data_IF_717151419802
#
_entry.id   IF_717151419802
#
_cell.length_a   1.000
_cell.length_b   1.000
_cell.length_c   1.000
_cell.angle_alpha   90.00
_cell.angle_beta   90.00
_cell.angle_gamma   90.00
#
_symmetry.space_group_name_H-M   'P 1'
#
loop_
_entity.id
_entity.type
_entity.pdbx_description
1 polymer ?
#
# COMPACT_ATOMS: atom_id res chain seq x y z
N UNK A 1 5.56 -44.92 0.15
CA UNK A 1 4.68 -43.94 -0.32
C UNK A 1 5.25 -42.71 -0.16
N UNK A 2 6.14 -42.09 -0.85
CA UNK A 2 6.51 -40.47 -1.03
C UNK A 2 5.21 -39.88 -1.42
N UNK A 3 4.67 -39.23 -0.38
CA UNK A 3 3.42 -38.12 -0.80
C UNK A 3 4.36 -36.88 -1.11
N UNK A 4 3.10 -36.53 -2.60
CA UNK A 4 4.50 -35.77 -3.53
C UNK A 4 4.10 -34.30 -2.72
N UNK A 5 4.84 -33.10 -2.22
CA UNK A 5 4.73 -32.00 -1.79
C UNK A 5 4.17 -31.18 -2.93
N UNK A 6 4.23 -31.56 -3.83
CA UNK A 6 3.60 -30.36 -5.27
C UNK A 6 2.33 -29.88 -4.26
N UNK A 7 1.25 -30.83 -4.45
CA UNK A 7 -0.40 -30.86 -4.45
C UNK A 7 -0.32 -29.72 -3.08
N UNK A 8 0.32 -29.88 -2.03
CA UNK A 8 0.13 -29.09 -1.21
C UNK A 8 0.63 -27.57 -1.11
N UNK A 9 1.35 -27.03 -1.71
CA UNK A 9 2.44 -25.95 -2.34
C UNK A 9 1.00 -25.18 -3.38
N UNK A 10 0.39 -25.98 -4.04
CA UNK A 10 -0.79 -25.60 -5.37
C UNK A 10 -1.58 -24.23 -4.68
N UNK A 11 -2.09 -25.23 -3.71
CA UNK A 11 -3.48 -24.59 -2.67
C UNK A 11 -2.83 -24.03 -1.74
N UNK A 12 -2.06 -23.61 -1.20
CA UNK A 12 -1.17 -22.74 0.03
C UNK A 12 -0.58 -21.47 -0.50
N UNK A 13 -0.20 -21.20 -2.02
CA UNK A 13 -0.12 -20.24 -2.66
C UNK A 13 -0.94 -19.49 -3.13
N UNK A 14 -2.41 -19.52 -3.99
CA UNK A 14 -3.65 -18.74 -3.74
C UNK A 14 -4.55 -18.64 -2.50
N UNK A 15 -4.57 -19.61 -1.67
CA UNK A 15 -5.17 -18.96 -0.48
C UNK A 15 -4.60 -17.98 0.09
N UNK A 16 -3.08 -17.56 0.47
CA UNK A 16 -2.18 -16.73 0.89
C UNK A 16 -2.32 -15.35 -0.13
N UNK A 17 -2.80 -15.63 -0.86
CA UNK A 17 -2.67 -14.40 -1.78
C UNK A 17 -3.65 -13.69 -1.60
N UNK A 18 -5.02 -14.51 -1.31
CA UNK A 18 -6.52 -14.15 -1.42
C UNK A 18 -6.70 -13.27 -0.18
N UNK A 19 -6.32 -14.27 0.77
CA UNK A 19 -5.91 -13.04 2.50
C UNK A 19 -5.16 -12.10 2.51
N UNK A 20 -4.10 -12.34 2.12
CA UNK A 20 -3.43 -10.81 2.10
C UNK A 20 -4.09 -9.53 1.44
N UNK A 21 -4.97 -10.08 -0.10
CA UNK A 21 -5.89 -9.13 -1.05
C UNK A 21 -6.85 -8.79 -0.11
N UNK A 22 -7.90 -9.32 1.09
CA UNK A 22 -8.82 -9.26 1.79
C UNK A 22 -7.95 -8.43 2.94
N UNK A 23 -7.29 -8.53 3.58
CA UNK A 23 -6.38 -7.77 4.64
C UNK A 23 -5.63 -6.35 4.25
N UNK A 24 -5.41 -6.06 2.76
CA UNK A 24 -5.01 -4.93 2.33
C UNK A 24 -6.43 -4.04 1.95
N UNK A 25 -7.27 -4.88 1.60
CA UNK A 25 -8.49 -3.64 1.26
C UNK A 25 -9.21 -3.44 2.62
N UNK A 26 -9.45 -3.96 3.46
CA UNK A 26 -10.10 -4.07 4.94
C UNK A 26 -9.18 -2.94 5.27
N UNK A 27 -8.14 -2.65 5.10
CA UNK A 27 -6.99 -2.07 5.99
C UNK A 27 -6.70 -0.75 5.48
N UNK A 28 -7.45 -0.78 4.10
CA UNK A 28 -7.42 0.35 2.97
C UNK A 28 -5.72 0.71 2.90
N UNK A 29 -5.29 -0.21 2.63
CA UNK A 29 -3.68 -0.26 2.21
C UNK A 29 -3.65 -0.78 0.60
N UNK A 30 -2.60 -0.66 0.13
CA UNK A 30 -1.86 -1.41 -1.13
C UNK A 30 -0.63 -1.62 -1.22
N UNK A 31 -0.58 -2.87 -1.88
CA UNK A 31 0.96 -3.75 -2.35
C UNK A 31 1.27 -3.23 -3.56
N UNK A 32 2.52 -2.45 -3.16
CA UNK A 32 3.10 -2.17 -4.70
C UNK A 32 4.76 -3.63 -4.52
N UNK A 33 4.75 -3.66 -5.66
CA UNK A 33 6.22 -4.71 -5.77
C UNK A 33 6.11 -4.85 -7.03
N UNK A 34 7.69 -4.34 -7.37
CA UNK A 34 8.11 -4.59 -8.30
C UNK A 34 9.97 -4.67 -8.06
N UNK A 35 10.70 -4.56 -9.63
CA UNK A 35 12.30 -4.61 -9.05
C UNK A 35 12.70 -4.17 -8.72
N UNK A 36 12.19 -2.78 -8.27
CA UNK A 36 12.87 -1.80 -7.04
C UNK A 36 12.51 -1.79 -5.89
N UNK A 37 11.22 -2.19 -5.43
CA UNK A 37 10.68 -1.76 -4.51
C UNK A 37 10.00 -3.28 -4.09
N UNK A 38 9.26 -3.38 -2.84
CA UNK A 38 8.38 -3.85 -2.30
C UNK A 38 7.35 -2.61 -1.07
N UNK A 39 6.66 -2.15 -1.31
CA UNK A 39 5.98 -1.15 -0.68
C UNK A 39 4.50 -1.41 0.06
N UNK A 40 4.26 -0.75 0.93
CA UNK A 40 2.91 -1.18 1.64
C UNK A 40 2.56 0.55 1.88
N UNK A 41 1.58 1.49 0.72
CA UNK A 41 1.63 2.19 1.06
C UNK A 41 -0.17 2.45 1.66
N UNK A 42 -0.82 3.90 2.67
CA UNK A 42 -1.82 3.61 2.77
C UNK A 42 -2.40 4.11 1.84
N UNK A 43 -3.88 4.17 1.67
CA UNK A 43 -4.92 4.81 1.10
C UNK A 43 -6.22 5.62 1.47
N UNK A 44 -6.37 6.50 1.00
CA UNK A 44 -7.66 7.67 1.09
C UNK A 44 -8.74 7.09 1.67
N UNK A 45 -9.49 7.07 2.68
CA UNK A 45 -11.10 6.28 2.66
C UNK A 45 -11.79 6.38 1.55
N UNK A 46 -12.31 5.82 0.91
CA UNK A 46 -14.06 6.77 -0.09
C UNK A 46 -14.53 7.68 0.57
N UNK A 47 -14.94 7.42 1.56
CA UNK A 47 -16.05 7.94 2.73
C UNK A 47 -15.46 8.92 3.26
N UNK A 48 -14.30 9.19 3.19
CA UNK A 48 -13.68 10.57 4.22
C UNK A 48 -14.44 11.80 3.84
N UNK A 49 -14.98 12.54 4.88
CA UNK A 49 -15.56 13.59 4.95
C UNK A 49 -14.93 14.82 4.65
N UNK A 50 -13.46 14.51 4.71
CA UNK A 50 -12.49 15.45 4.43
C UNK A 50 -11.94 15.66 2.67
N UNK A 51 -11.33 14.31 2.38
CA UNK A 51 -10.55 14.03 1.49
C UNK A 51 -11.20 13.83 0.34
N UNK A 52 -12.66 13.26 0.87
CA UNK A 52 -13.68 11.99 -0.09
C UNK A 52 -13.15 10.97 -0.88
N UNK A 53 -11.87 10.36 -0.50
CA UNK A 53 -11.55 9.23 -1.10
C UNK A 53 -10.41 10.23 -2.24
N UNK A 54 -10.11 11.05 -2.43
CA UNK A 54 -9.56 11.61 -3.11
C UNK A 54 -7.86 11.44 -3.19
N UNK A 55 -7.28 11.73 -1.91
CA UNK A 55 -6.00 11.57 -1.71
C UNK A 55 -5.43 12.89 -1.80
N UNK A 56 -4.33 13.65 -1.18
CA UNK A 56 -3.75 14.61 -0.99
C UNK A 56 -3.86 15.48 -0.24
N UNK A 57 -2.92 16.24 -1.00
CA UNK A 57 -2.52 17.76 0.11
C UNK A 57 -3.88 18.80 -0.20
N UNK A 58 -4.21 19.18 0.52
CA UNK A 58 -5.47 20.29 0.03
C UNK A 58 -4.84 21.19 -0.92
N UNK A 59 -5.39 21.33 -2.22
CA UNK A 59 -4.93 22.60 -3.18
C UNK A 59 -6.00 23.75 -3.05
N UNK A 60 -7.26 23.74 -2.24
CA UNK A 60 -8.04 24.70 -1.93
C UNK A 60 -8.80 24.87 -0.77
N UNK A 61 -8.14 26.39 -0.70
CA UNK A 61 -8.45 26.87 1.05
C UNK A 61 -7.88 28.55 0.98
N UNK A 62 -8.48 28.95 2.50
CA UNK A 62 -7.43 30.46 2.60
C UNK A 62 -6.51 29.96 3.75
N UNK A 63 -5.92 28.57 3.75
CA UNK A 63 -4.80 28.56 4.72
C UNK A 63 -4.30 27.77 3.99
N UNK A 64 -2.87 27.69 3.65
CA UNK A 64 -2.02 27.28 3.15
C UNK A 64 -0.88 26.12 3.88
N UNK A 65 -1.37 25.24 5.01
CA UNK A 65 -1.23 24.27 5.67
C UNK A 65 -1.84 23.28 4.84
N UNK A 66 -1.25 22.42 3.98
CA UNK A 66 -1.20 21.67 2.85
C UNK A 66 -1.15 20.54 3.35
N UNK A 67 -1.48 20.14 4.68
CA UNK A 67 -1.35 18.76 5.67
C UNK A 67 -2.45 17.80 4.97
N UNK A 68 -1.96 16.66 4.51
CA UNK A 68 -2.02 15.30 4.14
C UNK A 68 -3.33 14.91 5.19
N UNK A 69 -4.75 14.68 4.58
CA UNK A 69 -5.69 14.05 5.32
C UNK A 69 -5.18 12.83 6.67
N UNK A 70 -5.49 13.31 7.23
CA UNK A 70 -5.21 12.13 9.03
C UNK A 70 -5.96 10.62 8.23
N UNK A 71 -7.02 11.00 7.70
CA UNK A 71 -7.25 9.51 7.32
C UNK A 71 -6.87 8.51 7.02
N UNK A 72 -5.47 8.72 6.43
CA UNK A 72 -4.16 8.01 5.20
C UNK A 72 -3.02 8.31 5.76
N UNK A 73 -2.94 9.85 6.32
CA UNK A 73 -1.44 10.42 6.31
C UNK A 73 -0.57 9.68 7.66
N UNK A 74 -1.60 9.38 8.97
CA UNK A 74 -1.00 8.90 9.57
C UNK A 74 -0.93 7.62 10.10
N UNK A 75 -1.39 7.02 8.84
CA UNK A 75 -0.94 5.08 8.56
C UNK A 75 0.30 5.23 8.59
N UNK A 76 1.13 3.78 9.06
CA UNK A 76 2.52 3.70 8.43
C UNK A 76 2.53 2.73 7.66
N UNK A 77 3.49 3.61 6.65
CA UNK A 77 3.81 2.95 5.47
C UNK A 77 5.22 2.30 5.17
N UNK A 78 5.17 1.32 5.00
CA UNK A 78 6.40 0.53 5.01
C UNK A 78 7.11 0.00 3.41
N UNK A 79 8.37 0.46 3.26
CA UNK A 79 9.34 0.28 2.27
C UNK A 79 10.37 -0.39 2.70
N UNK A 80 10.39 -1.40 1.01
CA UNK A 80 11.66 -1.95 1.42
C UNK A 80 12.01 -2.52 -0.38
N UNK A 81 13.63 -1.37 0.11
CA UNK A 81 14.45 -1.15 -1.56
C UNK A 81 15.00 -2.60 -1.93
N UNK A 82 14.88 -2.63 -3.13
CA UNK A 82 15.63 -4.10 -3.40
C UNK A 82 16.67 -3.83 -4.33
N UNK A 83 16.45 -2.44 -5.66
CA UNK A 83 17.38 -2.08 -6.09
C UNK A 83 17.27 -0.76 -5.80
N UNK A 84 18.61 0.46 -6.49
CA UNK A 84 19.43 1.42 -6.63
C UNK A 84 17.57 2.04 -7.16
N UNK A 85 16.48 2.71 -6.45
CA UNK A 85 15.91 3.76 -7.99
C UNK A 85 16.14 4.87 -8.78
N UNK A 86 15.46 4.63 -9.95
CA UNK A 86 16.15 5.72 -10.20
C UNK A 86 15.78 6.92 -9.96
N UNK A 87 16.80 8.01 -9.86
CA UNK A 87 17.16 9.18 -9.17
C UNK A 87 15.83 10.15 -9.37
N UNK A 88 14.87 9.79 -9.80
CA UNK A 88 14.23 11.01 -10.60
C UNK A 88 12.66 11.26 -9.89
N UNK A 89 12.38 10.32 -8.94
CA UNK A 89 10.79 10.62 -7.77
C UNK A 89 10.42 10.40 -6.95
N UNK A 90 11.53 10.67 -5.75
CA UNK A 90 11.44 9.51 -4.54
C UNK A 90 11.89 10.74 -3.76
N UNK A 91 11.20 11.00 -2.75
CA UNK A 91 11.50 11.58 -1.39
C UNK A 91 13.14 10.35 -0.69
N UNK A 92 13.91 11.67 0.23
CA UNK A 92 14.87 10.24 0.62
C UNK A 92 13.81 10.32 2.12
N UNK A 93 13.64 8.61 2.37
CA UNK A 93 12.65 8.46 3.64
C UNK A 93 11.84 9.26 4.03
#
# INVERSE_FOLDING_TARGET
MLTRPHTTLLLAVPFAAVTVAVVLNASRLKLHADRHRIEIAARPRPACPQCHGNGGWWTDGAFPDMEACSCWADRRELRIRLLPAPAWNEPPF
#
